data_IF_185097366433
#
_entry.id   IF_185097366433
#
_cell.length_a   1.000
_cell.length_b   1.000
_cell.length_c   1.000
_cell.angle_alpha   90.00
_cell.angle_beta   90.00
_cell.angle_gamma   90.00
#
_symmetry.space_group_name_H-M   'P 1'
#
loop_
_entity.id
_entity.type
_entity.pdbx_description
1 polymer ?
#
# COMPACT_ATOMS: atom_id res chain seq x y z
N UNK A 1 14.56 10.11 -28.86
CA UNK A 1 12.88 10.16 -28.39
C UNK A 1 12.04 8.43 -28.69
N UNK A 2 12.49 7.77 -27.96
CA UNK A 2 11.93 6.60 -28.36
C UNK A 2 10.72 5.98 -28.35
N UNK A 3 10.00 6.52 -29.80
CA UNK A 3 8.59 6.08 -30.13
C UNK A 3 8.46 4.53 -29.51
N UNK A 4 6.98 4.82 -28.20
CA UNK A 4 6.50 3.99 -28.23
C UNK A 4 5.49 3.29 -28.86
N UNK A 5 6.16 2.09 -29.85
CA UNK A 5 5.16 1.42 -30.93
C UNK A 5 5.45 -0.44 -30.30
N UNK A 6 4.37 -0.12 -28.93
CA UNK A 6 4.05 -1.67 -28.58
C UNK A 6 2.54 -0.95 -28.72
N UNK A 7 2.25 -1.86 -29.30
CA UNK A 7 0.84 -2.06 -29.44
C UNK A 7 0.24 -2.51 -28.60
N UNK A 8 -1.13 -2.19 -28.24
CA UNK A 8 -2.25 -2.40 -27.48
C UNK A 8 -2.28 -3.35 -26.67
N UNK A 9 -2.48 -4.74 -27.76
CA UNK A 9 -1.87 -5.96 -26.76
C UNK A 9 -0.73 -6.50 -26.29
N UNK A 10 0.25 -6.03 -26.56
CA UNK A 10 1.41 -5.87 -26.47
C UNK A 10 1.78 -5.37 -24.91
N UNK A 11 1.35 -3.99 -24.26
CA UNK A 11 0.96 -3.71 -23.07
C UNK A 11 0.23 -4.07 -22.10
N UNK A 12 -1.16 -5.10 -22.92
CA UNK A 12 -1.75 -5.86 -21.67
C UNK A 12 -0.73 -7.42 -21.68
N UNK A 13 -0.43 -7.74 -22.72
CA UNK A 13 0.51 -8.55 -22.17
C UNK A 13 1.73 -8.97 -21.49
N UNK A 14 2.70 -7.92 -22.00
CA UNK A 14 3.48 -7.09 -20.75
C UNK A 14 2.47 -7.60 -19.41
N UNK A 15 1.73 -6.26 -19.04
CA UNK A 15 1.19 -5.95 -17.84
C UNK A 15 0.72 -7.24 -17.21
N UNK A 16 0.01 -8.43 -17.89
CA UNK A 16 -0.21 -9.45 -17.05
C UNK A 16 0.90 -10.72 -17.10
N UNK A 17 1.80 -10.50 -17.31
CA UNK A 17 3.19 -11.31 -17.26
C UNK A 17 3.94 -10.82 -16.12
N UNK A 18 3.76 -9.13 -15.97
CA UNK A 18 4.79 -8.77 -14.63
C UNK A 18 3.98 -8.59 -13.29
N UNK A 19 2.40 -9.45 -13.55
CA UNK A 19 1.10 -9.58 -12.59
C UNK A 19 1.45 -7.92 -12.12
N UNK A 20 0.81 -7.16 -12.80
CA UNK A 20 0.73 -5.75 -12.26
C UNK A 20 -0.92 -5.51 -11.66
N UNK A 21 -1.51 -5.77 -10.29
CA UNK A 21 -2.56 -5.85 -9.71
C UNK A 21 -2.18 -4.29 -8.77
N UNK A 22 -3.53 -4.18 -8.23
CA UNK A 22 -3.55 -3.11 -7.22
C UNK A 22 -5.04 -4.50 -6.62
N UNK A 23 -4.75 -4.36 -5.67
CA UNK A 23 -5.32 -4.91 -4.48
C UNK A 23 -6.19 -3.66 -3.39
N UNK A 24 -6.58 -2.62 -3.26
CA UNK A 24 -6.90 -1.84 -2.30
C UNK A 24 -8.60 -2.17 -1.63
N UNK A 25 -8.66 -3.34 -1.03
CA UNK A 25 -10.02 -3.11 0.04
C UNK A 25 -10.14 -2.03 0.60
N UNK A 26 -11.14 -1.82 1.84
CA UNK A 26 -11.64 -0.62 2.43
C UNK A 26 -10.57 -0.47 3.50
N UNK A 27 -10.09 -1.44 4.49
CA UNK A 27 -9.32 -1.69 5.21
C UNK A 27 -7.71 -1.24 4.83
N UNK A 28 -7.15 -1.74 3.37
CA UNK A 28 -5.72 -1.40 2.83
C UNK A 28 -5.88 0.04 2.16
N UNK A 29 -6.59 0.51 1.36
CA UNK A 29 -6.95 1.92 0.81
C UNK A 29 -7.08 2.75 2.61
N UNK A 30 -7.53 2.97 3.93
CA UNK A 30 -7.27 3.68 4.29
C UNK A 30 -6.13 3.50 5.37
N UNK A 31 -5.80 2.43 5.29
CA UNK A 31 -3.96 2.34 5.65
C UNK A 31 -2.88 3.15 4.93
N UNK A 32 -3.24 3.11 4.02
CA UNK A 32 -2.38 3.92 2.92
C UNK A 32 -2.73 5.21 2.59
N UNK A 33 -4.06 5.94 2.85
CA UNK A 33 -4.43 6.95 3.32
C UNK A 33 -3.34 7.72 4.32
N UNK A 34 -3.99 6.72 5.56
CA UNK A 34 -3.18 7.02 6.96
C UNK A 34 -1.77 7.43 7.07
N UNK A 35 -0.75 6.31 6.10
CA UNK A 35 0.27 6.80 5.65
C UNK A 35 0.83 7.86 4.73
N UNK A 36 -0.18 8.07 3.62
CA UNK A 36 -0.14 9.28 3.41
C UNK A 36 -0.41 10.69 4.08
N UNK A 37 -1.71 10.84 4.85
CA UNK A 37 -1.68 11.23 6.02
C UNK A 37 -0.52 12.17 6.55
N UNK A 38 0.05 10.96 7.34
CA UNK A 38 1.41 10.97 8.09
C UNK A 38 2.66 11.54 7.19
N UNK A 39 2.55 10.96 6.38
CA UNK A 39 4.11 11.90 5.03
C UNK A 39 3.98 12.53 5.09
N UNK A 40 2.63 13.41 4.55
CA UNK A 40 2.29 14.95 4.39
C UNK A 40 2.45 15.77 5.15
N UNK A 41 2.30 15.59 6.65
CA UNK A 41 2.67 16.46 7.94
C UNK A 41 4.10 16.82 7.96
N UNK A 42 4.93 15.23 7.66
CA UNK A 42 6.26 15.53 7.78
C UNK A 42 7.48 16.23 6.97
N UNK A 43 7.95 17.23 8.09
CA UNK A 43 8.99 18.03 8.35
C UNK A 43 10.49 17.53 7.41
N UNK A 44 10.70 16.50 8.51
CA UNK A 44 11.99 16.18 7.93
C UNK A 44 12.25 14.42 8.12
N UNK A 45 13.60 13.89 7.51
CA UNK A 45 13.41 12.10 7.96
C UNK A 45 12.94 11.43 6.53
N UNK A 46 12.83 10.11 6.92
CA UNK A 46 11.80 9.13 6.27
C UNK A 46 10.85 8.36 7.08
N UNK A 47 9.90 8.09 6.40
CA UNK A 47 8.95 7.36 7.19
C UNK A 47 9.59 6.03 7.94
N UNK A 48 9.40 5.44 9.46
CA UNK A 48 9.91 4.38 10.03
C UNK A 48 9.27 3.27 9.80
N UNK A 49 9.56 2.19 10.14
CA UNK A 49 8.76 0.79 9.84
C UNK A 49 8.10 1.26 11.48
N UNK A 50 8.10 1.50 12.58
CA UNK A 50 7.35 2.05 13.67
C UNK A 50 6.25 2.48 12.76
N UNK A 51 6.35 4.12 12.99
CA UNK A 51 5.15 5.05 12.49
C UNK A 51 4.09 3.84 11.28
N UNK A 52 4.77 3.46 10.83
CA UNK A 52 3.61 2.39 9.65
C UNK A 52 2.90 1.27 10.59
N UNK A 53 3.33 0.92 11.38
CA UNK A 53 3.02 -0.39 12.25
C UNK A 53 2.40 0.38 13.09
N UNK A 54 2.37 1.39 13.39
CA UNK A 54 1.30 2.12 14.83
C UNK A 54 0.22 3.09 13.65
N UNK A 55 0.70 3.32 12.57
CA UNK A 55 -0.72 3.86 12.24
C UNK A 55 -1.56 2.08 10.97
N UNK A 56 -0.65 1.29 10.79
CA UNK A 56 -1.69 0.31 10.74
C UNK A 56 -2.41 -0.09 12.14
N UNK A 57 -2.01 0.24 13.46
CA UNK A 57 -2.63 -0.75 14.80
C UNK A 57 -3.90 0.97 14.89
N UNK A 58 -4.03 2.11 14.66
CA UNK A 58 -4.99 2.43 14.30
C UNK A 58 -5.96 2.36 13.28
N UNK A 59 -5.70 1.77 12.11
CA UNK A 59 -6.71 1.87 10.94
C UNK A 59 -7.13 0.35 11.41
N UNK A 60 -6.30 -0.94 11.81
CA UNK A 60 -7.36 -1.97 12.50
C UNK A 60 -8.16 -1.42 13.63
N UNK A 61 -7.49 -0.83 14.64
CA UNK A 61 -8.84 -0.64 15.56
C UNK A 61 -10.01 0.37 15.19
N UNK A 62 -9.90 0.99 14.15
CA UNK A 62 -11.08 2.16 13.62
C UNK A 62 -12.09 0.97 12.79
N UNK A 63 -11.36 -0.17 12.47
CA UNK A 63 -12.07 -1.27 11.31
C UNK A 63 -12.64 -2.89 12.73
N UNK A 64 -12.48 -2.72 14.34
CA UNK A 64 -13.07 -3.60 15.35
C UNK A 64 -12.02 -4.72 14.62
N UNK A 65 -11.19 -4.80 13.84
CA UNK A 65 -10.06 -6.26 13.37
C UNK A 65 -9.45 -6.98 14.78
N UNK A 66 -9.86 -8.01 14.69
CA UNK A 66 -9.01 -8.79 16.12
C UNK A 66 -7.87 -8.48 16.14
N UNK A 67 -7.25 -8.12 17.63
CA UNK A 67 -5.96 -7.42 17.51
C UNK A 67 -4.98 -8.99 17.80
N UNK A 68 -5.88 -10.04 18.06
CA UNK A 68 -4.77 -11.41 17.73
C UNK A 68 -3.86 -11.61 15.97
N UNK A 69 -4.69 -10.83 14.99
CA UNK A 69 -4.45 -10.71 13.54
C UNK A 69 -3.18 -9.75 13.34
N UNK A 70 -3.04 -8.66 14.24
CA UNK A 70 -2.35 -7.74 13.88
C UNK A 70 -1.11 -7.68 13.64
N UNK A 71 -0.68 -8.70 14.94
CA UNK A 71 0.84 -9.48 14.76
C UNK A 71 1.27 -10.74 14.54
N UNK A 72 0.29 -11.33 13.42
CA UNK A 72 0.70 -12.42 12.53
C UNK A 72 1.57 -12.48 11.40
N UNK A 73 1.90 -11.10 11.31
CA UNK A 73 2.86 -10.99 10.02
C UNK A 73 4.14 -11.14 10.12
N UNK A 74 4.87 -11.87 11.76
CA UNK A 74 6.18 -11.75 12.29
C UNK A 74 6.10 -13.48 12.33
N UNK A 75 5.30 -14.18 11.79
CA UNK A 75 5.33 -15.80 12.32
C UNK A 75 5.50 -16.62 10.72
#
# INVERSE_FOLDING_TARGET
MSEFSQTVPELVAWARKNDFSISLPVDRLSFLLAVATLNGERLDGEMSEGELVDAFRHVSDAFEQTSETIGRARQ
#
